data_IF_468261782764
#
_entry.id   IF_468261782764
#
_cell.length_a   1.000
_cell.length_b   1.000
_cell.length_c   1.000
_cell.angle_alpha   90.00
_cell.angle_beta   90.00
_cell.angle_gamma   90.00
#
_symmetry.space_group_name_H-M   'P 1'
#
loop_
_entity.id
_entity.type
_entity.pdbx_description
1 polymer ?
#
# COMPACT_ATOMS: atom_id res chain seq x y z
N UNK A 1 -25.29 35.36 -28.82
CA UNK A 1 -23.87 35.03 -27.84
C UNK A 1 -23.02 35.29 -26.43
N UNK A 2 -23.13 33.75 -25.34
CA UNK A 2 -23.15 35.07 -24.49
C UNK A 2 -21.68 34.93 -24.40
N UNK A 3 -21.73 36.06 -23.68
CA UNK A 3 -20.47 36.88 -23.58
C UNK A 3 -19.74 36.26 -22.69
N UNK A 4 -18.34 35.74 -22.52
CA UNK A 4 -17.74 34.73 -21.01
C UNK A 4 -16.79 36.18 -20.34
N UNK A 5 -17.28 36.79 -19.28
CA UNK A 5 -16.43 37.77 -18.62
C UNK A 5 -15.11 36.95 -18.15
N UNK A 6 -13.79 37.67 -17.38
CA UNK A 6 -12.65 37.19 -17.30
C UNK A 6 -12.87 36.32 -15.75
N UNK A 7 -13.43 37.01 -14.94
CA UNK A 7 -13.98 36.57 -13.74
C UNK A 7 -14.88 35.19 -14.17
N UNK A 8 -15.69 35.09 -14.98
CA UNK A 8 -16.54 33.60 -14.96
C UNK A 8 -15.35 32.75 -15.56
N UNK A 9 -14.44 33.30 -16.83
CA UNK A 9 -13.35 32.14 -17.15
C UNK A 9 -12.62 32.12 -15.93
N UNK A 10 -11.93 32.42 -15.26
CA UNK A 10 -10.78 32.21 -14.48
C UNK A 10 -11.35 31.29 -13.24
N UNK A 11 -13.03 31.65 -12.61
CA UNK A 11 -13.56 30.86 -12.02
C UNK A 11 -13.53 29.35 -12.18
N UNK A 12 -14.47 29.42 -13.49
CA UNK A 12 -14.91 28.05 -14.25
C UNK A 12 -13.49 27.22 -14.75
N UNK A 13 -12.38 27.58 -15.11
CA UNK A 13 -11.43 26.86 -15.56
C UNK A 13 -10.33 26.97 -14.22
N UNK A 14 -10.33 27.34 -13.09
CA UNK A 14 -9.86 26.98 -11.81
C UNK A 14 -10.48 26.18 -11.17
N UNK A 15 -11.98 26.02 -11.28
CA UNK A 15 -12.94 24.84 -10.76
C UNK A 15 -12.50 23.57 -11.43
N UNK A 16 -12.38 23.46 -12.18
CA UNK A 16 -12.22 22.23 -13.56
C UNK A 16 -10.90 21.80 -12.92
N UNK A 17 -9.93 22.82 -13.27
CA UNK A 17 -8.38 22.46 -12.93
C UNK A 17 -8.20 21.67 -11.45
N UNK A 18 -8.91 22.37 -10.80
CA UNK A 18 -9.09 21.68 -8.86
C UNK A 18 -9.63 20.01 -8.74
N UNK A 19 -10.70 20.33 -9.41
CA UNK A 19 -11.52 18.93 -10.02
C UNK A 19 -11.25 17.77 -10.92
N UNK A 20 -9.73 18.21 -11.57
CA UNK A 20 -8.79 17.28 -12.79
C UNK A 20 -7.62 16.55 -11.46
N UNK A 21 -7.25 18.15 -10.78
CA UNK A 21 -5.88 17.40 -9.70
C UNK A 21 -6.80 16.31 -8.51
N UNK A 22 -7.64 16.35 -7.90
CA UNK A 22 -8.59 15.86 -7.00
C UNK A 22 -8.67 14.54 -7.46
N UNK A 23 -9.55 14.26 -8.63
CA UNK A 23 -9.77 13.31 -9.40
C UNK A 23 -8.35 12.62 -10.36
N UNK A 24 -7.48 13.00 -9.90
CA UNK A 24 -5.84 12.05 -10.15
C UNK A 24 -5.00 11.05 -9.03
N UNK A 25 -5.62 12.08 -8.17
CA UNK A 25 -5.38 11.64 -6.55
C UNK A 25 -5.83 10.03 -6.88
N UNK A 26 -4.65 9.08 -6.23
CA UNK A 26 -4.68 7.58 -5.83
C UNK A 26 -5.59 7.79 -4.56
N UNK A 27 -5.98 8.63 -3.25
CA UNK A 27 -6.54 8.60 -2.35
C UNK A 27 -7.87 9.25 -2.76
N UNK A 28 -8.63 9.44 -3.69
CA UNK A 28 -10.00 9.97 -3.76
C UNK A 28 -10.58 8.47 -4.91
N UNK A 29 -9.52 7.32 -5.66
CA UNK A 29 -10.16 6.07 -5.70
C UNK A 29 -10.84 5.93 -4.43
N UNK A 30 -9.49 5.41 -3.55
CA UNK A 30 -9.86 4.80 -1.91
C UNK A 30 -11.51 5.70 -2.01
N UNK A 31 -11.86 6.86 -1.68
CA UNK A 31 -13.29 7.63 -0.90
C UNK A 31 -14.15 7.08 -1.55
N UNK A 32 -14.31 6.17 -2.81
CA UNK A 32 -15.13 5.51 -3.79
C UNK A 32 -15.54 4.35 -3.13
N UNK A 33 -14.82 3.44 -2.57
CA UNK A 33 -15.02 2.36 -2.50
C UNK A 33 -15.49 2.35 -0.83
N UNK A 34 -15.36 3.47 0.15
CA UNK A 34 -15.60 3.53 1.44
C UNK A 34 -16.97 3.89 1.13
N UNK A 35 -17.68 4.70 0.33
CA UNK A 35 -19.16 4.95 0.65
C UNK A 35 -20.15 4.39 0.57
N UNK A 36 -20.27 3.28 0.61
CA UNK A 36 -21.17 1.78 0.67
C UNK A 36 -22.09 1.52 2.31
N UNK A 37 -23.46 1.32 1.92
CA UNK A 37 -23.32 0.87 3.34
C UNK A 37 -22.74 -0.57 4.10
N UNK A 38 -21.94 -0.39 4.95
CA UNK A 38 -21.03 -1.83 5.74
C UNK A 38 -22.44 -2.82 5.37
N UNK A 39 -21.93 -3.99 5.02
CA UNK A 39 -22.55 -5.42 5.04
C UNK A 39 -22.77 -5.56 6.72
N UNK A 40 -22.81 -5.08 7.39
CA UNK A 40 -22.37 -5.48 9.21
C UNK A 40 -23.55 -4.96 10.06
N UNK A 41 -24.56 -5.70 10.41
CA UNK A 41 -25.42 -4.95 11.33
C UNK A 41 -25.23 -4.30 12.71
N UNK A 42 -24.08 -4.28 13.16
CA UNK A 42 -23.03 -3.62 14.49
C UNK A 42 -22.06 -2.85 13.67
N UNK A 43 -21.80 -1.70 14.68
CA UNK A 43 -20.63 -0.98 13.89
C UNK A 43 -18.95 -1.69 13.91
N UNK A 44 -18.89 -1.31 12.49
CA UNK A 44 -17.16 -2.00 12.59
C UNK A 44 -16.42 -0.91 11.63
N UNK A 45 -15.91 -0.21 12.01
CA UNK A 45 -14.31 1.14 11.49
C UNK A 45 -13.51 -0.02 11.19
N UNK A 46 -12.87 0.56 9.45
CA UNK A 46 -11.99 0.47 9.26
C UNK A 46 -11.13 1.58 8.94
N UNK A 47 -9.60 1.70 9.88
CA UNK A 47 -8.58 3.02 9.74
C UNK A 47 -7.33 2.73 8.69
N UNK A 48 -7.67 3.24 7.72
CA UNK A 48 -6.44 3.11 6.60
C UNK A 48 -5.23 4.32 7.00
N UNK A 49 -4.33 3.88 7.62
CA UNK A 49 -3.35 4.52 7.80
C UNK A 49 -2.06 4.50 5.79
N UNK A 50 -2.01 5.67 5.32
CA UNK A 50 -1.52 5.67 4.42
C UNK A 50 0.25 6.72 4.65
N UNK A 51 1.31 5.68 4.62
CA UNK A 51 2.78 6.30 5.03
C UNK A 51 3.21 6.51 3.63
N UNK A 52 2.65 7.48 2.87
CA UNK A 52 3.71 7.93 1.79
C UNK A 52 4.53 8.78 1.89
N UNK A 53 5.92 8.25 1.39
CA UNK A 53 7.11 8.90 1.53
C UNK A 53 7.51 8.76 2.68
N UNK A 54 6.62 8.31 3.92
CA UNK A 54 7.09 8.32 5.23
C UNK A 54 7.78 6.45 6.13
N UNK A 55 7.14 5.64 4.79
CA UNK A 55 7.35 4.30 5.02
C UNK A 55 8.35 3.60 3.91
N UNK A 56 9.61 3.26 4.40
CA UNK A 56 10.50 2.32 3.56
C UNK A 56 9.80 0.34 4.04
N UNK A 57 8.86 0.27 2.81
CA UNK A 57 8.29 -1.56 2.92
C UNK A 57 9.81 -2.56 2.63
N UNK A 58 10.91 -1.79 2.07
CA UNK A 58 11.34 -2.81 1.71
C UNK A 58 12.50 -2.98 2.95
N UNK A 59 12.78 -1.62 3.90
CA UNK A 59 13.21 -2.10 5.29
C UNK A 59 12.87 -2.21 6.46
N UNK A 60 10.91 -2.54 6.24
CA UNK A 60 10.24 -3.56 7.30
C UNK A 60 9.87 -4.59 7.17
N UNK A 61 9.65 -5.18 6.28
CA UNK A 61 9.96 -6.62 5.85
C UNK A 61 11.24 -7.00 4.69
N UNK A 62 11.91 -7.95 5.42
CA UNK A 62 13.26 -8.41 4.83
C UNK A 62 13.54 -9.73 4.58
N UNK A 63 13.98 -9.98 3.60
CA UNK A 63 14.31 -11.72 3.50
C UNK A 63 15.45 -11.86 4.31
N UNK A 64 15.21 -12.91 5.01
CA UNK A 64 16.36 -13.66 6.01
C UNK A 64 17.41 -14.71 5.06
N UNK A 65 17.06 -15.51 4.55
CA UNK A 65 17.35 -16.67 3.83
C UNK A 65 18.82 -15.56 3.32
N UNK A 66 19.91 -16.29 3.21
CA UNK A 66 21.54 -15.48 2.33
C UNK A 66 21.53 -15.25 1.58
N UNK A 67 20.58 -15.84 0.26
CA UNK A 67 20.62 -15.23 -0.94
C UNK A 67 20.06 -14.37 -1.59
N UNK A 68 18.75 -13.96 -0.68
CA UNK A 68 17.48 -12.83 -0.92
C UNK A 68 17.97 -11.67 -0.09
N UNK A 69 18.66 -12.37 1.20
CA UNK A 69 19.07 -10.98 1.93
C UNK A 69 20.53 -10.49 1.26
N UNK A 70 21.13 -10.97 0.50
CA UNK A 70 22.21 -10.41 -0.14
C UNK A 70 21.77 -9.52 -1.67
N UNK A 71 20.65 -10.17 -1.76
CA UNK A 71 20.51 -9.03 -3.39
C UNK A 71 19.60 -7.88 -2.24
N UNK A 72 18.81 -8.22 -1.29
CA UNK A 72 18.72 -6.33 -0.42
C UNK A 72 19.78 -5.93 -0.07
N UNK A 73 20.50 -6.53 0.55
CA UNK A 73 21.56 -5.48 0.94
C UNK A 73 22.91 -4.86 0.17
N UNK A 74 22.75 -5.45 -1.22
CA UNK A 74 23.55 -4.98 -2.36
C UNK A 74 22.63 -3.64 -2.45
N UNK A 75 20.92 -3.91 -3.02
CA UNK A 75 20.60 -2.84 -3.53
C UNK A 75 19.96 -1.79 -2.42
N UNK A 76 20.23 -2.04 -1.27
CA UNK A 76 20.39 -0.88 0.25
C UNK A 76 21.32 -0.45 0.11
N UNK A 77 22.90 -1.10 0.27
CA UNK A 77 24.35 -0.56 0.43
C UNK A 77 24.08 0.00 1.96
N UNK A 78 24.83 1.04 2.58
CA UNK A 78 24.79 1.74 3.42
C UNK A 78 23.41 1.82 4.30
N UNK A 79 21.94 1.93 3.33
CA UNK A 79 21.11 1.37 4.36
C UNK A 79 20.72 0.25 4.88
N UNK A 80 21.23 -1.10 4.51
CA UNK A 80 20.61 -2.22 4.82
C UNK A 80 21.00 -2.31 6.27
N UNK A 81 19.77 -2.86 6.81
CA UNK A 81 19.35 -3.78 7.94
C UNK A 81 20.73 -5.03 8.23
N UNK A 82 21.33 -4.84 9.08
CA UNK A 82 22.06 -6.72 9.44
C UNK A 82 21.00 -7.71 9.42
N UNK A 83 21.78 -8.96 8.96
CA UNK A 83 20.38 -9.93 9.01
C UNK A 83 20.43 -10.38 9.97
N UNK A 84 21.71 -10.58 11.02
CA UNK A 84 21.69 -10.94 12.31
C UNK A 84 20.57 -10.05 13.40
N UNK A 85 19.87 -8.87 12.88
CA UNK A 85 19.35 -8.04 14.14
C UNK A 85 18.02 -8.23 13.73
N UNK A 86 17.36 -8.73 12.79
CA UNK A 86 16.55 -9.16 12.25
C UNK A 86 15.52 -9.59 12.64
N UNK A 87 14.23 -9.28 12.92
CA UNK A 87 13.08 -9.87 14.26
C UNK A 87 12.60 -10.90 13.57
N UNK A 88 12.29 -12.23 13.59
CA UNK A 88 11.94 -13.54 13.01
C UNK A 88 10.43 -13.29 12.87
N UNK A 89 9.43 -13.86 11.82
CA UNK A 89 8.37 -13.72 12.01
C UNK A 89 8.19 -15.18 11.47
N UNK A 90 6.94 -15.66 11.63
CA UNK A 90 6.57 -17.38 11.34
C UNK A 90 4.88 -17.25 10.47
N UNK A 91 5.26 -16.64 9.18
CA UNK A 91 4.03 -16.76 8.60
C UNK A 91 3.49 -18.04 8.46
N UNK A 92 1.75 -18.68 8.89
CA UNK A 92 1.05 -19.48 8.71
C UNK A 92 0.79 -19.82 6.99
N UNK A 93 1.23 -19.00 6.69
CA UNK A 93 1.12 -18.88 4.80
C UNK A 93 2.49 -18.98 4.02
N UNK A 94 3.46 -20.03 3.96
CA UNK A 94 4.42 -19.63 3.38
C UNK A 94 4.78 -19.90 2.04
N UNK A 95 5.66 -18.61 1.60
CA UNK A 95 6.08 -18.33 -0.06
C UNK A 95 6.75 -19.25 -0.23
N UNK A 96 7.74 -19.90 0.66
CA UNK A 96 9.15 -20.17 0.53
C UNK A 96 10.21 -19.51 1.00
N UNK A 97 10.04 -18.14 1.12
CA UNK A 97 10.99 -17.76 1.88
C UNK A 97 10.81 -16.61 3.31
N UNK A 98 11.89 -17.00 3.98
CA UNK A 98 12.42 -16.51 5.86
C UNK A 98 12.13 -15.01 5.56
N UNK A 99 11.03 -14.71 6.47
CA UNK A 99 11.79 -13.15 6.73
C UNK A 99 11.69 -12.64 7.95
N UNK A 100 12.19 -11.27 8.10
CA UNK A 100 12.24 -11.09 9.03
C UNK A 100 11.65 -9.56 9.10
N UNK A 101 11.32 -8.95 10.21
CA UNK A 101 10.88 -7.44 10.51
C UNK A 101 12.04 -6.83 10.88
N UNK A 102 12.40 -4.89 10.19
CA UNK A 102 12.64 -4.27 11.04
C UNK A 102 13.62 -4.29 12.49
N UNK A 103 14.40 -3.97 13.66
CA UNK A 103 14.64 -3.87 14.85
C UNK A 103 13.86 -3.29 15.77
N UNK A 104 13.50 -2.13 15.13
CA UNK A 104 12.52 -1.30 16.19
C UNK A 104 11.01 -1.70 15.68
N UNK A 105 10.71 -2.87 15.25
CA UNK A 105 9.41 -3.02 15.40
C UNK A 105 8.81 -4.54 16.18
N UNK A 106 9.36 -4.54 17.26
CA UNK A 106 9.33 -5.75 18.13
C UNK A 106 7.35 -5.70 18.37
N UNK A 107 6.77 -4.52 18.50
CA UNK A 107 5.27 -4.88 18.74
C UNK A 107 4.57 -5.30 17.44
N UNK A 108 4.92 -4.97 16.41
CA UNK A 108 4.30 -5.68 15.01
C UNK A 108 5.25 -6.63 14.91
N UNK A 109 5.62 -7.64 15.22
CA UNK A 109 5.92 -8.62 15.32
C UNK A 109 5.77 -9.25 16.21
N UNK A 110 4.98 -8.88 17.54
CA UNK A 110 3.95 -9.61 18.47
C UNK A 110 2.76 -9.58 18.28
N UNK A 111 2.17 -8.64 17.13
CA UNK A 111 0.89 -8.95 16.62
C UNK A 111 1.04 -9.78 15.63
N UNK A 112 2.59 -10.40 14.51
CA UNK A 112 2.07 -10.50 13.87
C UNK A 112 2.29 -12.64 14.49
N UNK A 113 3.36 -13.04 15.26
CA UNK A 113 3.11 -13.73 15.97
C UNK A 113 2.05 -14.21 16.75
N UNK A 114 1.17 -13.47 17.36
CA UNK A 114 -0.16 -13.32 18.06
C UNK A 114 -1.16 -13.74 16.90
N UNK A 115 -0.94 -13.93 15.75
CA UNK A 115 -2.31 -13.42 14.32
C UNK A 115 -2.98 -12.59 14.49
N UNK A 116 -2.91 -11.62 14.84
CA UNK A 116 -3.26 -10.48 14.87
C UNK A 116 -2.47 -9.48 13.89
N UNK A 117 -1.98 -9.91 12.87
CA UNK A 117 -1.34 -8.79 12.38
C UNK A 117 -1.38 -9.99 10.76
N UNK A 118 -1.05 -9.14 10.11
CA UNK A 118 -1.07 -10.15 8.44
C UNK A 118 -0.42 -8.99 7.63
N UNK A 119 0.39 -9.33 6.54
CA UNK A 119 1.28 -8.75 6.07
C UNK A 119 1.19 -9.29 4.25
N UNK A 120 0.63 -8.25 3.45
CA UNK A 120 0.23 -8.65 1.99
C UNK A 120 1.63 -7.90 1.14
N UNK A 121 2.35 -8.72 0.62
CA UNK A 121 3.35 -8.18 -0.30
C UNK A 121 3.22 -7.60 -1.77
N UNK A 122 4.16 -7.40 -2.90
CA UNK A 122 3.19 -7.07 -4.11
C UNK A 122 2.21 -7.05 -4.62
N UNK A 123 1.51 -5.71 -3.75
CA UNK A 123 0.78 -5.04 -4.23
C UNK A 123 1.30 -4.04 -5.03
N UNK A 124 -0.02 -3.32 -5.25
CA UNK A 124 0.43 -2.70 -6.67
C UNK A 124 -1.16 -1.99 -7.18
N UNK A 125 -1.32 -1.20 -7.73
CA UNK A 125 -2.29 -0.25 -8.70
C UNK A 125 -2.77 -0.92 -10.10
N UNK A 126 -4.27 -2.11 -10.25
CA UNK A 126 -4.19 -1.96 -11.49
C UNK A 126 -3.60 -0.79 -12.68
N UNK A 127 -2.98 -1.55 -13.28
CA UNK A 127 -1.82 -0.72 -14.71
C UNK A 127 -3.75 -0.32 -15.46
N UNK A 128 -4.57 -1.32 -15.85
CA UNK A 128 -5.22 -0.94 -17.01
C UNK A 128 -6.92 -1.40 -15.97
N UNK A 129 -8.15 -1.65 -16.36
CA UNK A 129 -9.74 -2.18 -15.90
C UNK A 129 -9.49 -3.22 -16.06
N UNK A 130 -9.55 -4.11 -15.17
CA UNK A 130 -9.69 -5.96 -15.31
C UNK A 130 -10.77 -6.21 -14.35
N UNK A 131 -11.25 -7.11 -15.07
CA UNK A 131 -13.03 -7.59 -14.73
C UNK A 131 -12.34 -9.19 -13.56
N UNK A 132 -12.94 -9.68 -12.61
CA UNK A 132 -12.51 -10.86 -12.16
C UNK A 132 -12.53 -11.76 -12.84
N UNK A 133 -12.81 -12.13 -13.48
CA UNK A 133 -12.72 -13.19 -14.82
C UNK A 133 -11.30 -13.08 -15.56
N UNK A 134 -10.95 -12.31 -16.12
CA UNK A 134 -9.88 -11.61 -16.23
C UNK A 134 -8.68 -12.20 -15.06
N UNK A 135 -8.55 -11.57 -14.24
CA UNK A 135 -7.67 -12.32 -13.07
C UNK A 135 -7.44 -13.77 -12.84
N UNK A 136 -8.89 -14.27 -13.01
CA UNK A 136 -8.92 -15.96 -12.98
C UNK A 136 -8.21 -16.62 -13.81
N UNK A 137 -8.45 -15.73 -15.36
CA UNK A 137 -8.00 -16.61 -16.76
C UNK A 137 -6.47 -16.33 -16.76
N UNK A 138 -5.77 -15.45 -16.12
CA UNK A 138 -4.84 -15.06 -16.13
C UNK A 138 -4.52 -14.35 -17.75
N UNK A 139 -5.58 -13.75 -17.86
CA UNK A 139 -5.56 -12.78 -18.95
C UNK A 139 -4.98 -10.88 -18.74
N UNK A 140 -4.60 -11.26 -17.83
CA UNK A 140 -3.48 -9.48 -17.27
C UNK A 140 -2.34 -10.07 -16.43
#
# INVERSE_FOLDING_TARGET
MKRFNRREFLTTTGAAAATAVIGSYPGAAFSQVIGTSAPFPDYKALVCVFLHGGNDSFNMLIPRSNAEYNIYAAARQNMAVAQQDLLAINPVTADGTDYGLHPSMPGLQGLFENGSAAIISNIGPLIQPTTKTDIFNGSV
#
